data_IF_979023836368
#
_entry.id   IF_979023836368
#
_cell.length_a   1.000
_cell.length_b   1.000
_cell.length_c   1.000
_cell.angle_alpha   90.00
_cell.angle_beta   90.00
_cell.angle_gamma   90.00
#
_symmetry.space_group_name_H-M   'P 1'
#
loop_
_entity.id
_entity.type
_entity.pdbx_description
1 polymer ?
#
# COMPACT_ATOMS: atom_id res chain seq x y z
N UNK A 1 2.07 -5.86 6.41
CA UNK A 1 2.82 -5.55 4.99
C UNK A 1 3.17 -4.57 4.62
N UNK A 2 4.31 -4.51 3.60
CA UNK A 2 5.53 -3.85 3.57
C UNK A 2 5.02 -3.13 2.16
N UNK A 3 4.42 -1.88 2.45
CA UNK A 3 4.31 -0.82 1.23
C UNK A 3 5.42 -0.36 0.63
N UNK A 4 5.62 -0.55 -0.54
CA UNK A 4 6.91 0.00 -1.55
C UNK A 4 6.35 1.67 -2.08
N UNK A 5 5.97 2.04 -0.77
CA UNK A 5 5.95 3.48 -1.05
C UNK A 5 6.67 4.82 -0.97
N UNK A 6 8.10 4.18 -1.54
CA UNK A 6 9.09 5.17 -1.60
C UNK A 6 8.53 6.37 -2.60
N UNK A 7 8.41 5.72 -3.85
CA UNK A 7 8.51 6.67 -4.70
C UNK A 7 6.95 7.43 -4.54
N UNK A 8 5.61 7.35 -4.03
CA UNK A 8 4.57 7.77 -3.43
C UNK A 8 4.84 8.57 -2.59
N UNK A 9 6.01 8.64 -1.67
CA UNK A 9 6.27 9.72 -0.62
C UNK A 9 7.46 10.60 -0.97
N UNK A 10 8.04 10.05 -1.71
CA UNK A 10 9.36 11.38 -2.47
C UNK A 10 7.98 12.41 -3.24
N UNK A 11 7.26 11.61 -4.33
CA UNK A 11 6.30 12.66 -5.39
C UNK A 11 5.57 13.57 -4.69
N UNK A 12 4.90 12.50 -3.27
CA UNK A 12 3.22 13.07 -2.84
C UNK A 12 3.97 14.41 -1.79
N UNK A 13 5.22 14.25 -0.73
CA UNK A 13 5.67 15.38 -0.42
C UNK A 13 6.29 16.22 -1.16
N UNK A 14 6.91 15.93 -2.29
CA UNK A 14 7.71 17.23 -3.06
C UNK A 14 6.40 17.96 -3.98
N UNK A 15 5.05 17.18 -4.26
CA UNK A 15 4.10 17.85 -4.67
C UNK A 15 3.47 18.60 -3.36
N UNK A 16 3.25 18.28 -2.70
CA UNK A 16 2.61 18.85 -1.41
C UNK A 16 2.90 20.27 -1.04
N UNK A 17 4.53 19.94 -0.82
CA UNK A 17 5.62 21.38 -0.60
C UNK A 17 5.65 22.36 -1.62
N UNK A 18 5.58 22.19 -2.59
CA UNK A 18 4.89 22.94 -3.87
C UNK A 18 4.22 23.61 -3.90
N UNK A 19 2.61 23.13 -3.74
CA UNK A 19 1.52 23.18 -3.87
C UNK A 19 1.12 24.39 -2.34
N UNK A 20 1.67 23.88 -1.23
CA UNK A 20 1.49 24.63 -0.05
C UNK A 20 2.49 26.03 -0.10
N UNK A 21 3.50 26.03 -0.65
CA UNK A 21 4.16 27.02 -0.47
C UNK A 21 3.93 28.15 -1.88
N UNK A 22 3.27 27.93 -2.79
CA UNK A 22 2.72 28.46 -3.55
C UNK A 22 1.10 29.20 -3.77
N UNK A 23 0.24 28.11 -3.16
CA UNK A 23 -1.02 28.37 -2.98
C UNK A 23 -1.62 29.53 -2.08
N UNK A 24 -0.80 30.16 -1.87
CA UNK A 24 -1.33 31.05 -0.89
C UNK A 24 -0.18 32.52 -1.16
N UNK A 25 0.20 32.59 -2.42
CA UNK A 25 1.72 33.77 -2.70
C UNK A 25 0.83 34.34 -3.97
N UNK A 26 1.20 35.49 -3.45
CA UNK A 26 1.15 36.51 -4.71
C UNK A 26 2.33 36.72 -5.40
N UNK A 27 2.25 36.64 -7.15
CA UNK A 27 3.68 36.34 -7.80
C UNK A 27 4.00 35.59 -8.71
N UNK A 28 4.60 35.74 -9.50
CA UNK A 28 5.49 34.53 -10.67
C UNK A 28 6.19 34.02 -9.64
N UNK A 29 6.33 32.32 -10.33
CA UNK A 29 7.18 31.71 -9.61
C UNK A 29 9.01 31.81 -9.65
N UNK A 30 9.00 32.52 -11.06
CA UNK A 30 10.21 33.30 -11.29
C UNK A 30 11.12 34.10 -9.74
N UNK A 31 9.49 35.00 -9.39
CA UNK A 31 9.96 36.25 -8.89
C UNK A 31 10.22 36.04 -7.57
N UNK A 32 9.36 34.65 -7.01
CA UNK A 32 9.55 34.48 -5.71
C UNK A 32 11.22 33.44 -5.58
N UNK A 33 11.54 32.58 -6.48
CA UNK A 33 12.74 32.33 -6.41
C UNK A 33 14.01 33.01 -6.50
N UNK A 34 14.04 34.22 -6.67
CA UNK A 34 14.81 35.75 -6.92
C UNK A 34 15.00 36.51 -6.03
N UNK A 35 13.88 36.94 -5.40
CA UNK A 35 13.39 38.00 -4.77
C UNK A 35 13.05 38.05 -3.58
N UNK A 36 12.74 37.05 -2.80
CA UNK A 36 12.46 36.69 -0.92
C UNK A 36 13.35 36.08 0.12
N UNK A 37 13.86 36.92 0.26
CA UNK A 37 14.65 36.53 1.65
C UNK A 37 14.23 35.49 2.45
N UNK A 38 13.20 35.09 2.90
CA UNK A 38 12.60 33.77 3.34
C UNK A 38 12.06 32.62 1.88
N UNK A 39 11.72 32.64 1.32
CA UNK A 39 11.41 31.76 0.41
C UNK A 39 11.96 30.54 0.77
N UNK A 40 13.09 30.47 0.81
CA UNK A 40 13.84 29.18 1.36
C UNK A 40 13.63 28.29 2.42
N UNK A 41 13.42 29.28 3.35
CA UNK A 41 13.37 29.30 5.15
C UNK A 41 11.73 28.33 5.09
N UNK A 42 10.88 28.96 4.36
CA UNK A 42 9.13 28.46 4.37
C UNK A 42 9.21 27.77 3.35
N UNK A 43 10.28 27.07 2.51
CA UNK A 43 10.12 25.68 1.45
C UNK A 43 10.89 24.52 2.56
N UNK A 44 11.86 24.79 3.41
CA UNK A 44 12.62 23.67 4.16
C UNK A 44 11.38 23.85 5.51
N UNK A 45 10.68 24.87 5.72
CA UNK A 45 9.47 24.29 7.02
C UNK A 45 9.02 23.56 6.58
N UNK A 46 7.83 23.51 5.12
CA UNK A 46 7.09 23.33 5.00
C UNK A 46 7.61 22.14 4.61
N UNK A 47 8.43 21.39 4.55
CA UNK A 47 9.22 20.16 3.68
C UNK A 47 9.57 19.59 4.90
N UNK A 48 9.76 20.08 5.95
CA UNK A 48 9.83 19.09 7.45
C UNK A 48 8.12 19.15 8.10
N UNK A 49 7.63 19.86 7.87
CA UNK A 49 6.19 19.53 8.25
C UNK A 49 5.05 18.81 7.71
N UNK A 50 5.45 18.64 6.33
CA UNK A 50 4.62 17.61 5.55
C UNK A 50 5.45 16.29 6.09
N UNK A 51 6.90 16.14 5.66
CA UNK A 51 7.43 15.07 6.16
C UNK A 51 6.98 14.60 7.21
N UNK A 52 6.83 15.30 8.55
CA UNK A 52 6.58 14.94 9.36
C UNK A 52 5.05 14.28 9.51
N UNK A 53 4.31 14.70 9.50
CA UNK A 53 2.40 14.45 9.37
C UNK A 53 2.11 13.26 7.85
N UNK A 54 3.40 13.37 7.18
CA UNK A 54 3.54 12.24 6.46
C UNK A 54 3.92 10.89 7.13
N UNK A 55 5.03 10.95 8.16
CA UNK A 55 5.21 9.82 8.82
C UNK A 55 4.36 9.36 9.77
N UNK A 56 3.64 10.54 10.54
CA UNK A 56 2.67 10.55 11.64
C UNK A 56 1.54 9.31 11.00
N UNK A 57 1.18 9.95 9.86
CA UNK A 57 0.49 8.83 9.21
C UNK A 57 0.16 7.74 8.57
N UNK A 58 1.29 7.29 8.36
CA UNK A 58 2.26 6.40 7.74
C UNK A 58 2.36 4.97 8.74
N UNK A 59 2.85 5.64 10.40
CA UNK A 59 3.01 5.12 11.37
C UNK A 59 1.62 4.34 11.61
N UNK A 60 0.63 5.62 11.78
CA UNK A 60 -0.97 5.50 12.50
C UNK A 60 -1.10 4.29 11.56
N UNK A 61 -1.66 4.55 10.06
CA UNK A 61 -1.97 3.42 9.35
C UNK A 61 -1.36 2.15 9.90
N UNK A 62 0.34 2.19 9.68
CA UNK A 62 0.55 0.60 9.88
C UNK A 62 0.30 0.17 11.28
N UNK A 63 0.18 1.13 12.18
CA UNK A 63 -0.35 0.33 13.59
C UNK A 63 -1.42 0.02 13.78
N UNK A 64 -2.97 0.52 12.66
CA UNK A 64 -4.03 -0.23 12.44
C UNK A 64 -3.92 -1.21 11.14
N UNK A 65 -2.83 -1.34 10.59
CA UNK A 65 -2.55 -2.84 9.43
C UNK A 65 -2.61 -3.84 11.04
N UNK A 66 -2.44 -3.77 11.69
CA UNK A 66 -1.57 -4.57 12.84
C UNK A 66 -3.00 -5.05 13.67
N UNK A 67 -3.86 -4.26 13.86
CA UNK A 67 -5.49 -4.00 14.96
C UNK A 67 -6.44 -4.39 13.79
N UNK A 68 -6.39 -3.70 12.81
CA UNK A 68 -7.75 -3.83 12.09
C UNK A 68 -7.41 -4.04 10.61
N UNK A 69 -6.78 -4.92 10.34
CA UNK A 69 -6.54 -5.72 8.80
C UNK A 69 -7.43 -5.08 7.72
N UNK A 70 -7.25 -5.04 6.91
CA UNK A 70 -7.87 -4.59 5.74
C UNK A 70 -9.20 -5.36 4.81
N UNK A 71 -8.53 -6.71 5.05
CA UNK A 71 -9.20 -8.16 4.39
C UNK A 71 -10.41 -8.11 4.97
N UNK A 72 -10.30 -7.87 6.27
CA UNK A 72 -11.78 -8.22 7.20
C UNK A 72 -12.74 -7.20 7.62
N UNK A 73 -12.21 -5.84 7.67
CA UNK A 73 -12.94 -5.11 7.84
C UNK A 73 -12.84 -3.50 7.18
N UNK A 74 -12.73 -3.29 5.99
CA UNK A 74 -12.64 -2.35 5.43
C UNK A 74 -13.02 -0.97 5.77
N UNK A 75 -14.25 -1.02 5.99
CA UNK A 75 -15.45 0.02 6.60
C UNK A 75 -15.04 0.43 7.77
N UNK A 76 -14.92 -0.45 8.96
CA UNK A 76 -14.43 -0.15 10.43
C UNK A 76 -13.36 0.37 10.71
N UNK A 77 -12.05 -0.30 9.40
CA UNK A 77 -10.98 0.60 9.07
C UNK A 77 -10.87 2.19 8.98
N UNK A 78 -11.95 2.43 7.79
CA UNK A 78 -11.57 4.02 7.17
C UNK A 78 -12.50 4.61 8.52
N UNK A 79 -13.66 4.06 8.91
CA UNK A 79 -13.87 4.72 10.21
C UNK A 79 -13.20 5.25 11.08
N UNK A 80 -12.54 4.58 11.89
CA UNK A 80 -11.27 4.55 12.67
C UNK A 80 -10.02 5.13 11.94
N UNK A 81 -9.63 4.97 11.03
CA UNK A 81 -8.07 5.80 10.09
C UNK A 81 -8.34 6.85 9.69
N UNK A 82 -9.66 7.46 9.67
CA UNK A 82 -9.68 8.81 9.26
C UNK A 82 -9.90 9.58 10.31
N UNK A 83 -10.50 9.78 11.11
CA UNK A 83 -10.55 10.44 12.07
C UNK A 83 -9.34 10.51 13.24
N UNK A 84 -8.62 9.28 13.62
CA UNK A 84 -6.95 9.49 13.89
C UNK A 84 -6.17 9.74 13.04
N UNK A 85 -5.99 9.59 12.13
CA UNK A 85 -5.34 10.39 11.06
C UNK A 85 -5.13 11.66 11.38
N UNK A 86 -6.60 12.18 10.61
CA UNK A 86 -6.88 13.89 11.01
C UNK A 86 -6.93 14.18 12.16
N UNK A 87 -6.80 13.87 13.40
CA UNK A 87 -6.89 14.48 14.78
C UNK A 87 -5.28 14.42 15.26
N UNK A 88 -4.58 13.42 14.51
CA UNK A 88 -3.06 13.33 14.75
C UNK A 88 -2.37 14.26 13.92
N UNK A 89 -2.63 14.78 12.88
CA UNK A 89 -2.11 15.50 11.92
C UNK A 89 -2.26 16.63 12.10
N UNK A 90 -3.96 17.25 12.54
CA UNK A 90 -3.95 18.39 12.88
C UNK A 90 -3.26 18.97 14.30
N UNK A 91 -3.01 18.05 15.21
CA UNK A 91 -2.53 18.34 16.54
C UNK A 91 -1.07 18.56 16.31
N UNK A 92 -0.44 18.03 14.91
CA UNK A 92 1.05 17.98 14.93
C UNK A 92 1.24 19.23 14.19
N UNK A 93 0.26 19.20 13.18
CA UNK A 93 0.23 20.90 12.47
C UNK A 93 -0.14 21.97 13.15
N UNK A 94 -0.77 22.04 13.90
CA UNK A 94 -1.02 22.83 15.44
C UNK A 94 0.46 23.25 16.26
N UNK A 95 1.16 22.12 16.80
CA UNK A 95 1.70 22.36 17.42
C UNK A 95 3.18 22.46 17.06
N UNK A 96 3.48 22.42 15.64
CA UNK A 96 4.25 22.56 15.07
C UNK A 96 4.59 24.41 14.16
N UNK A 97 3.28 24.36 14.27
CA UNK A 97 2.73 26.23 13.93
C UNK A 97 3.37 27.38 15.13
N UNK A 98 2.47 26.72 16.50
CA UNK A 98 2.87 27.25 17.55
C UNK A 98 4.04 27.63 17.93
N UNK A 99 4.96 26.90 17.43
CA UNK A 99 6.18 26.17 18.15
C UNK A 99 7.36 27.65 17.12
N UNK A 100 6.56 27.61 15.41
CA UNK A 100 7.14 28.47 14.77
C UNK A 100 6.99 30.00 15.16
N UNK A 101 5.45 30.10 15.20
CA UNK A 101 4.80 31.84 15.73
C UNK A 101 5.59 32.16 16.85
N UNK A 102 5.66 30.95 17.71
CA UNK A 102 6.35 31.88 18.99
C UNK A 102 8.03 32.23 18.95
N UNK A 103 8.34 31.33 18.13
CA UNK A 103 10.29 31.68 17.37
C UNK A 103 10.29 33.07 17.12
N UNK A 104 9.05 33.25 16.31
CA UNK A 104 9.05 34.48 15.16
C UNK A 104 8.25 35.74 16.02
N UNK A 105 7.78 35.44 17.06
CA UNK A 105 7.47 36.66 18.00
C UNK A 105 6.17 37.25 17.50
N UNK A 106 5.41 36.28 16.98
CA UNK A 106 4.12 36.35 16.46
C UNK A 106 3.29 36.27 17.35
N UNK A 107 2.21 37.28 17.65
CA UNK A 107 0.90 37.23 18.88
C UNK A 107 0.38 35.90 18.18
N UNK A 108 -0.08 35.27 19.43
CA UNK A 108 -1.28 33.80 19.38
C UNK A 108 -2.65 34.62 18.38
N UNK A 109 -3.05 34.96 18.77
CA UNK A 109 -4.29 35.60 18.32
C UNK A 109 -4.18 35.41 16.45
N UNK A 110 -3.29 36.01 16.21
CA UNK A 110 -3.12 36.05 14.58
C UNK A 110 -2.93 34.14 14.06
N UNK A 111 -2.48 33.20 14.92
CA UNK A 111 -2.36 31.91 14.42
C UNK A 111 -3.34 31.33 14.65
N UNK A 112 -4.99 31.86 15.31
CA UNK A 112 -6.32 31.19 15.73
C UNK A 112 -7.04 31.07 14.67
N UNK A 113 -6.82 32.06 13.26
CA UNK A 113 -7.38 31.96 12.10
C UNK A 113 -7.22 30.55 11.82
N UNK A 114 -8.48 30.20 11.19
CA UNK A 114 -8.65 28.92 10.17
C UNK A 114 -7.63 29.21 9.02
N UNK A 115 -6.21 29.66 8.97
CA UNK A 115 -5.44 29.33 7.95
C UNK A 115 -5.44 28.32 7.16
N UNK A 116 -4.96 28.74 5.85
CA UNK A 116 -5.17 28.00 4.41
C UNK A 116 -4.28 26.95 4.71
N UNK A 117 -2.92 27.24 5.49
CA UNK A 117 -2.20 26.01 5.57
C UNK A 117 -2.40 24.71 6.36
N UNK A 118 -3.42 25.34 7.33
CA UNK A 118 -4.06 24.27 8.21
C UNK A 118 -5.15 23.32 7.42
N UNK A 119 -5.89 24.05 6.83
CA UNK A 119 -6.65 23.62 6.01
C UNK A 119 -6.20 22.57 4.84
N UNK A 120 -5.36 23.22 4.09
CA UNK A 120 -4.43 22.67 3.41
C UNK A 120 -3.77 21.11 4.11
N UNK A 121 -3.42 20.86 4.83
CA UNK A 121 -2.29 20.34 5.13
C UNK A 121 -3.46 19.46 5.64
N UNK A 122 -5.27 19.10 6.15
CA UNK A 122 -5.99 18.38 6.87
C UNK A 122 -6.10 17.81 4.93
N UNK A 123 -6.72 18.68 4.00
CA UNK A 123 -7.26 17.89 2.93
C UNK A 123 -6.13 17.00 2.19
N UNK A 124 -4.22 17.50 2.56
CA UNK A 124 -3.52 16.73 2.19
C UNK A 124 -3.28 15.14 2.96
N UNK A 125 -3.33 15.65 4.19
CA UNK A 125 -3.94 14.34 5.10
C UNK A 125 -5.30 13.09 4.76
N UNK A 126 -6.21 13.73 4.06
CA UNK A 126 -6.93 13.09 3.40
C UNK A 126 -6.84 12.30 2.70
N UNK A 127 -5.94 12.99 1.51
CA UNK A 127 -5.41 12.60 -0.38
C UNK A 127 -4.59 11.25 0.46
N UNK A 128 -3.39 11.35 1.50
CA UNK A 128 -2.56 10.12 1.60
C UNK A 128 -3.80 8.91 2.06
N UNK A 129 -4.38 9.19 2.92
CA UNK A 129 -5.51 8.06 3.29
C UNK A 129 -6.30 7.76 2.20
N UNK A 130 -6.47 8.05 1.08
CA UNK A 130 -7.18 7.61 0.16
C UNK A 130 -6.04 7.32 -0.81
N UNK A 131 -5.00 7.43 -1.11
CA UNK A 131 -3.65 7.05 -1.41
C UNK A 131 -3.36 5.51 -1.07
N UNK A 132 -3.42 5.25 0.16
CA UNK A 132 -3.20 4.05 0.55
C UNK A 132 -4.24 3.09 0.66
N UNK A 133 -5.57 3.75 0.56
CA UNK A 133 -6.54 2.89 -0.25
C UNK A 133 -6.86 2.41 -1.04
N UNK A 134 -6.60 3.13 -2.05
CA UNK A 134 -6.21 2.89 -3.67
C UNK A 134 -4.94 1.85 -3.77
N UNK A 135 -3.94 2.21 -3.33
CA UNK A 135 -2.92 1.12 -2.75
C UNK A 135 -3.16 -0.36 -2.76
N UNK A 136 -4.01 -0.49 -1.16
CA UNK A 136 -4.86 -1.66 -1.11
C UNK A 136 -5.74 -2.26 -2.17
N UNK A 137 -6.52 -1.28 -2.64
CA UNK A 137 -7.64 -2.11 -3.61
C UNK A 137 -6.64 -2.73 -4.80
N UNK A 138 -5.60 -1.92 -5.58
CA UNK A 138 -4.82 -2.45 -6.46
C UNK A 138 -4.14 -3.77 -6.05
N UNK A 139 -3.62 -3.73 -4.90
CA UNK A 139 -2.68 -5.10 -4.71
C UNK A 139 -3.98 -6.17 -4.29
N UNK A 140 -4.64 -5.80 -4.10
CA UNK A 140 -6.02 -6.94 -4.18
C UNK A 140 -7.07 -7.39 -5.01
N UNK A 141 -6.83 -6.35 -6.36
CA UNK A 141 -6.81 -6.64 -7.29
C UNK A 141 -6.10 -7.92 -7.87
N UNK A 142 -4.81 -7.40 -7.89
CA UNK A 142 -3.49 -8.24 -8.24
C UNK A 142 -3.53 -9.97 -7.62
N UNK A 143 -3.77 -10.00 -6.31
CA UNK A 143 -3.93 -11.27 -5.61
C UNK A 143 -4.90 -11.78 -6.10
N UNK A 144 -6.06 -11.47 -6.51
CA UNK A 144 -7.41 -12.07 -7.27
C UNK A 144 -7.20 -12.55 -8.73
N UNK A 145 -5.78 -11.76 -9.56
CA UNK A 145 -6.25 -11.91 -10.71
C UNK A 145 -4.63 -12.95 -10.67
N UNK A 146 -3.89 -13.49 -9.37
CA UNK A 146 -2.65 -14.58 -9.18
C UNK A 146 -2.91 -15.72 -8.49
N UNK A 147 -4.33 -15.46 -7.97
CA UNK A 147 -5.46 -16.72 -7.45
C UNK A 147 -5.78 -17.94 -8.68
N UNK A 148 -5.62 -17.14 -10.13
CA UNK A 148 -5.83 -17.14 -11.45
C UNK A 148 -4.85 -18.03 -11.82
N UNK A 149 -3.55 -18.14 -11.38
CA UNK A 149 -2.33 -19.20 -11.46
C UNK A 149 -2.66 -20.33 -11.18
N UNK A 150 -3.71 -21.12 -11.50
CA UNK A 150 -4.10 -22.54 -10.98
C UNK A 150 -2.73 -23.42 -10.76
N UNK A 151 -2.40 -23.96 -10.16
CA UNK A 151 -1.42 -24.45 -10.01
C UNK A 151 -1.00 -25.72 -11.37
N UNK A 152 -0.17 -25.30 -11.99
CA UNK A 152 0.51 -26.29 -13.12
C UNK A 152 0.60 -27.05 -12.80
N UNK A 153 -0.07 -28.40 -12.42
CA UNK A 153 0.65 -29.33 -12.55
C UNK A 153 1.63 -29.89 -13.67
N UNK A 154 2.55 -30.03 -13.75
CA UNK A 154 3.29 -30.68 -14.38
C UNK A 154 3.56 -31.84 -14.44
N UNK A 155 2.56 -32.68 -15.76
CA UNK A 155 2.75 -33.98 -16.12
C UNK A 155 3.47 -34.63 -16.47
N UNK A 156 3.85 -35.89 -16.90
CA UNK A 156 4.52 -36.20 -18.43
C UNK A 156 3.81 -37.42 -19.33
N UNK A 157 3.03 -37.37 -19.76
CA UNK A 157 2.50 -37.53 -21.38
C UNK A 157 3.47 -38.51 -22.07
N UNK A 158 3.66 -39.97 -22.00
CA UNK A 158 4.39 -40.28 -22.71
C UNK A 158 6.16 -39.71 -22.29
N UNK A 159 6.76 -39.16 -24.03
CA UNK A 159 8.17 -38.78 -23.04
C UNK A 159 8.09 -37.11 -23.53
N UNK A 160 7.00 -36.58 -23.01
CA UNK A 160 7.04 -34.63 -23.22
C UNK A 160 6.09 -34.71 -21.77
N UNK A 161 6.65 -33.78 -21.32
CA UNK A 161 5.91 -32.48 -20.67
C UNK A 161 5.09 -31.89 -20.74
N UNK A 162 4.18 -32.05 -19.99
CA UNK A 162 2.69 -31.18 -20.41
C UNK A 162 2.26 -30.68 -19.09
N UNK A 163 1.46 -29.79 -19.41
CA UNK A 163 0.76 -28.89 -18.54
C UNK A 163 -0.36 -29.19 -17.91
N UNK A 164 -1.09 -29.83 -16.97
CA UNK A 164 -2.07 -30.48 -16.63
C UNK A 164 -3.09 -29.45 -16.22
N UNK A 165 -4.28 -28.98 -16.24
CA UNK A 165 -5.81 -28.27 -16.31
C UNK A 165 -5.83 -28.77 -14.89
N UNK A 166 -5.97 -28.26 -13.79
CA UNK A 166 -6.43 -28.70 -12.53
C UNK A 166 -8.04 -29.81 -12.76
N UNK A 167 -8.78 -28.36 -12.97
CA UNK A 167 -10.10 -28.30 -13.45
C UNK A 167 -10.53 -29.54 -14.80
N UNK A 168 -9.74 -30.43 -14.99
CA UNK A 168 -10.14 -31.00 -15.98
C UNK A 168 -9.58 -32.49 -15.49
N UNK A 169 -9.41 -32.40 -14.13
CA UNK A 169 -9.02 -33.96 -13.36
C UNK A 169 -9.96 -34.06 -12.78
N UNK A 170 -10.36 -35.38 -13.12
CA UNK A 170 -11.67 -36.00 -11.98
C UNK A 170 -11.14 -37.06 -11.08
N UNK A 171 -9.79 -36.97 -11.06
CA UNK A 171 -9.31 -37.73 -9.86
C UNK A 171 -7.80 -38.19 -10.05
N UNK A 172 -7.18 -38.66 -8.71
CA UNK A 172 -6.03 -38.97 -8.67
C UNK A 172 -5.72 -40.05 -8.07
N UNK A 173 -5.01 -41.72 -8.53
CA UNK A 173 -4.47 -42.77 -7.96
C UNK A 173 -3.29 -42.96 -7.81
N UNK A 174 -2.41 -43.68 -6.84
CA UNK A 174 -1.19 -43.91 -6.78
C UNK A 174 -1.32 -45.51 -7.01
N UNK A 175 -0.32 -45.76 -7.67
CA UNK A 175 0.07 -47.39 -8.35
C UNK A 175 1.99 -47.24 -8.39
N UNK A 176 2.24 -48.13 -7.46
CA UNK A 176 3.54 -48.38 -7.72
C UNK A 176 4.50 -47.12 -7.27
N UNK A 177 4.02 -46.60 -6.29
CA UNK A 177 4.69 -45.03 -5.59
C UNK A 177 4.28 -44.06 -6.85
N UNK A 178 3.70 -44.19 -7.61
CA UNK A 178 3.74 -43.42 -9.06
C UNK A 178 2.11 -42.90 -9.06
N UNK A 179 1.85 -41.64 -8.74
CA UNK A 179 0.34 -40.57 -8.91
C UNK A 179 0.22 -40.25 -10.50
N UNK A 180 -1.17 -40.62 -10.58
CA UNK A 180 -1.51 -40.81 -11.71
C UNK A 180 -2.79 -39.58 -11.75
N UNK A 181 -2.82 -38.25 -13.07
CA UNK A 181 -3.77 -37.56 -13.09
C UNK A 181 -4.76 -37.98 -13.58
N UNK A 182 -6.03 -38.73 -13.51
CA UNK A 182 -6.89 -38.84 -15.04
C UNK A 182 -7.67 -37.58 -14.95
N UNK A 183 -7.59 -37.60 -16.64
CA UNK A 183 -8.56 -36.18 -17.03
C UNK A 183 -9.96 -37.06 -16.91
N UNK A 184 -11.47 -36.07 -16.88
CA UNK A 184 -12.52 -36.75 -17.27
C UNK A 184 -12.56 -36.09 -18.66
N UNK A 185 -12.60 -36.85 -19.84
CA UNK A 185 -12.83 -36.14 -20.99
C UNK A 185 -14.83 -36.21 -21.28
N UNK A 186 -15.06 -34.74 -21.21
CA UNK A 186 -16.73 -34.41 -21.83
C UNK A 186 -17.23 -34.96 -22.73
N UNK A 187 -16.63 -36.05 -23.07
CA UNK A 187 -17.42 -37.00 -24.10
C UNK A 187 -16.69 -38.59 -23.97
N UNK A 188 -17.29 -39.19 -22.81
CA UNK A 188 -17.31 -40.84 -22.95
C UNK A 188 -15.96 -41.15 -23.61
N UNK A 189 -15.09 -40.88 -23.47
CA UNK A 189 -13.44 -41.80 -23.82
C UNK A 189 -12.48 -41.10 -22.77
N UNK A 190 -12.97 -42.25 -21.61
CA UNK A 190 -11.31 -41.92 -20.87
C UNK A 190 -9.88 -41.83 -21.12
N UNK A 191 -9.22 -40.31 -21.17
CA UNK A 191 -7.67 -41.37 -21.38
C UNK A 191 -7.05 -41.01 -20.18
N UNK A 192 -6.58 -42.25 -20.01
CA UNK A 192 -5.47 -42.07 -18.75
C UNK A 192 -4.27 -41.36 -19.00
N UNK A 193 -3.63 -40.53 -18.04
CA UNK A 193 -2.77 -39.90 -18.60
C UNK A 193 -1.49 -39.90 -17.76
N UNK A 194 -0.56 -40.91 -17.75
CA UNK A 194 0.66 -41.02 -16.42
C UNK A 194 1.51 -39.70 -15.99
N UNK A 195 0.91 -39.70 -14.61
CA UNK A 195 2.25 -39.00 -14.11
C UNK A 195 3.39 -39.02 -13.40
N UNK A 196 4.38 -38.86 -14.34
CA UNK A 196 5.74 -38.94 -12.87
C UNK A 196 5.92 -38.55 -11.65
N UNK A 197 5.66 -39.01 -10.39
CA UNK A 197 5.81 -38.37 -9.49
C UNK A 197 7.32 -37.52 -9.40
N UNK A 198 7.55 -36.09 -9.35
CA UNK A 198 8.29 -35.91 -9.04
C UNK A 198 8.63 -36.60 -7.32
N UNK A 199 10.11 -36.85 -6.93
CA UNK A 199 10.53 -37.53 -5.49
C UNK A 199 9.70 -36.29 -4.60
N UNK A 200 8.89 -36.64 -3.72
CA UNK A 200 9.51 -35.67 -2.43
C UNK A 200 9.79 -36.49 -1.56
N UNK A 201 11.16 -35.68 -1.69
CA UNK A 201 12.04 -36.50 -0.71
C UNK A 201 10.88 -36.32 1.27
N UNK A 202 10.29 -36.85 1.55
CA UNK A 202 9.79 -37.30 2.47
C UNK A 202 11.47 -37.29 3.42
N UNK A 203 11.80 -36.41 4.33
CA UNK A 203 12.43 -36.82 5.24
C UNK A 203 12.10 -38.34 6.08
N UNK A 204 13.19 -39.00 6.13
CA UNK A 204 12.17 -39.90 6.89
C UNK A 204 12.24 -40.22 8.58
N UNK A 205 11.31 -39.91 8.96
CA UNK A 205 10.44 -39.77 10.08
C UNK A 205 11.42 -41.43 10.71
N UNK A 206 12.56 -40.71 11.64
CA UNK A 206 13.10 -42.09 12.23
C UNK A 206 12.45 -41.67 13.86
N UNK A 207 12.11 -42.71 13.27
CA UNK A 207 11.52 -43.50 15.11
C UNK A 207 12.52 -44.25 15.80
N UNK A 208 12.50 -43.84 17.42
CA UNK A 208 13.38 -44.34 17.88
C UNK A 208 12.37 -44.98 18.88
#
# INVERSE_FOLDING_TARGET
>A
MEYKDRWLKICGISFIVFSTVHMGREGAFIELLQNRDNYYFDLLFSLTVTWSVWQVTRYIIKKLDVKIPWKTRLYKRLLVQLPVTLTASALLLTSITLVYTSIMGIGFYQVMAPDAELLMGLIFTLIINLLYLILYLLQRGNDNEGKTDRIKLVGMTGNRKSHINLDNVAYFYSRNKIVFAVQGMRNNSERIIPWIPWRVNCPETSSA
#
